data_IF_190353577481
#
_entry.id   IF_190353577481
#
_cell.length_a   1.000
_cell.length_b   1.000
_cell.length_c   1.000
_cell.angle_alpha   90.00
_cell.angle_beta   90.00
_cell.angle_gamma   90.00
#
_symmetry.space_group_name_H-M   'P 1'
#
loop_
_entity.id
_entity.type
_entity.pdbx_description
1 polymer ?
#
# COMPACT_ATOMS: atom_id res chain seq x y z
N UNK A 1 -7.05 -15.66 32.95
CA UNK A 1 -6.91 -16.66 31.38
C UNK A 1 -7.61 -14.83 30.14
N UNK A 2 -7.23 -14.91 29.82
CA UNK A 2 -7.81 -13.14 28.76
C UNK A 2 -6.74 -13.83 27.79
N UNK A 3 -6.86 -15.20 26.53
CA UNK A 3 -6.55 -14.38 25.22
C UNK A 3 -7.14 -13.25 24.55
N UNK A 4 -6.26 -12.52 24.59
CA UNK A 4 -6.53 -11.29 23.83
C UNK A 4 -6.39 -11.62 22.06
N UNK A 5 -7.45 -11.35 21.83
CA UNK A 5 -7.71 -12.21 20.22
C UNK A 5 -6.62 -11.58 19.50
N UNK A 6 -5.97 -12.66 18.47
CA UNK A 6 -5.93 -12.48 17.51
C UNK A 6 -5.97 -10.88 16.45
N UNK A 7 -5.98 -9.70 16.75
CA UNK A 7 -6.64 -8.24 16.44
C UNK A 7 -5.50 -8.26 15.22
N UNK A 8 -6.71 -8.42 14.09
CA UNK A 8 -5.37 -7.97 12.61
C UNK A 8 -4.67 -7.32 13.04
N UNK A 9 -3.51 -8.02 12.53
CA UNK A 9 -2.21 -6.83 12.56
C UNK A 9 -2.33 -6.80 10.75
N UNK A 10 -2.57 -5.44 10.86
CA UNK A 10 -2.72 -4.74 9.75
C UNK A 10 -1.09 -3.92 9.25
N UNK A 11 -1.27 -5.36 8.23
CA UNK A 11 0.97 -5.13 8.17
C UNK A 11 0.29 -3.40 7.47
N UNK A 12 1.93 -2.56 7.43
CA UNK A 12 1.80 -1.33 7.02
C UNK A 12 2.79 -1.72 5.77
N UNK A 13 2.61 -1.45 4.22
CA UNK A 13 3.32 -1.43 3.43
C UNK A 13 3.98 -0.25 3.02
N UNK A 14 5.27 0.31 2.74
CA UNK A 14 5.87 1.21 2.26
C UNK A 14 6.41 0.94 1.08
N UNK A 15 5.48 1.46 -0.22
CA UNK A 15 6.63 1.01 -1.28
C UNK A 15 7.47 1.60 -1.56
N UNK A 16 8.69 1.15 -2.02
CA UNK A 16 9.77 1.76 -2.43
C UNK A 16 9.30 2.34 -3.64
N UNK A 17 9.68 3.29 -4.02
CA UNK A 17 9.39 3.88 -5.64
C UNK A 17 11.11 4.25 -5.68
N UNK A 18 11.15 3.60 -6.90
CA UNK A 18 12.51 3.98 -7.71
C UNK A 18 12.06 5.37 -8.14
N UNK A 19 12.98 6.70 -7.44
CA UNK A 19 13.21 8.20 -8.56
C UNK A 19 12.15 8.94 -7.96
N UNK A 20 11.40 8.78 -6.89
CA UNK A 20 10.52 9.69 -5.98
C UNK A 20 9.51 10.30 -7.32
N UNK A 21 9.20 9.82 -8.58
CA UNK A 21 8.12 10.61 -9.37
C UNK A 21 6.87 9.54 -8.89
N UNK A 22 6.15 11.00 -8.96
CA UNK A 22 4.66 10.34 -9.04
C UNK A 22 4.20 11.10 -10.59
N UNK A 23 3.64 9.65 -10.97
CA UNK A 23 3.40 10.15 -12.34
C UNK A 23 1.69 9.68 -12.88
N UNK A 24 1.27 10.09 -13.84
CA UNK A 24 -0.50 9.06 -13.96
C UNK A 24 -0.55 8.08 -13.64
N UNK A 25 0.13 7.17 -13.87
CA UNK A 25 -0.03 5.54 -14.20
C UNK A 25 0.39 5.29 -12.89
N UNK A 26 0.72 5.46 -12.31
CA UNK A 26 1.03 5.49 -10.57
C UNK A 26 -0.04 5.80 -9.57
N UNK A 27 -0.50 7.00 -10.22
CA UNK A 27 -1.65 7.66 -9.73
C UNK A 27 -3.10 6.65 -9.80
N UNK A 28 -2.84 6.10 -11.06
CA UNK A 28 -4.06 5.32 -11.22
C UNK A 28 -3.74 4.32 -10.26
N UNK A 29 -3.00 3.40 -10.45
CA UNK A 29 -2.55 2.20 -9.36
C UNK A 29 -2.95 2.43 -8.11
N UNK A 30 -2.76 3.21 -7.74
CA UNK A 30 -2.97 3.97 -6.12
C UNK A 30 -4.39 4.05 -6.00
N UNK A 31 -5.36 4.85 -7.13
CA UNK A 31 -6.32 4.81 -6.85
C UNK A 31 -7.58 3.88 -7.13
N UNK A 32 -6.76 2.96 -7.86
CA UNK A 32 -7.24 1.13 -8.09
C UNK A 32 -7.21 0.25 -6.71
N UNK A 33 -5.99 0.68 -5.78
CA UNK A 33 -5.90 -0.44 -4.56
C UNK A 33 -6.90 0.04 -3.87
N UNK A 34 -7.05 1.68 -4.01
CA UNK A 34 -8.25 2.00 -3.00
C UNK A 34 -9.66 1.79 -2.87
N UNK A 35 -10.06 2.00 -4.27
CA UNK A 35 -11.33 1.37 -5.00
C UNK A 35 -12.13 0.15 -4.69
N UNK A 36 -10.82 -0.67 -4.86
CA UNK A 36 -10.85 -2.14 -4.43
C UNK A 36 -11.10 -2.58 -3.01
N UNK A 37 -10.86 -1.61 -2.17
CA UNK A 37 -10.76 -2.22 -0.57
C UNK A 37 -9.30 -2.48 -0.08
N UNK A 38 -8.21 -2.49 -1.39
CA UNK A 38 -6.97 -3.71 -1.02
C UNK A 38 -5.81 -2.67 0.37
N UNK A 39 -5.76 -1.49 0.26
CA UNK A 39 -5.28 -0.25 1.10
C UNK A 39 -6.57 0.54 1.27
N UNK A 40 -6.64 1.15 2.46
CA UNK A 40 -7.39 2.35 3.25
C UNK A 40 -7.76 4.06 2.78
N UNK A 41 -5.83 4.15 2.80
CA UNK A 41 -5.00 5.62 2.53
C UNK A 41 -3.87 5.30 1.86
N UNK A 42 -3.63 6.51 1.16
CA UNK A 42 -2.30 6.72 0.59
C UNK A 42 -1.69 8.20 1.14
N UNK A 43 -0.44 8.46 1.33
CA UNK A 43 0.03 9.27 2.08
C UNK A 43 1.58 9.95 1.30
N UNK A 44 1.28 11.08 1.08
CA UNK A 44 3.01 11.86 0.90
C UNK A 44 3.32 11.96 2.10
N UNK A 45 4.73 11.39 2.06
CA UNK A 45 5.66 11.72 3.25
C UNK A 45 6.52 12.86 3.12
N UNK A 46 6.95 12.91 4.03
CA UNK A 46 8.17 14.18 4.35
C UNK A 46 9.42 14.04 3.41
N UNK A 47 9.71 12.58 2.90
CA UNK A 47 10.59 12.16 2.48
C UNK A 47 10.61 12.33 0.57
N UNK A 48 9.29 12.58 0.19
CA UNK A 48 8.57 12.56 -1.20
C UNK A 48 8.29 11.67 -1.45
N UNK A 49 7.97 10.23 -0.85
CA UNK A 49 7.66 8.86 -0.69
C UNK A 49 6.30 8.59 -0.56
N UNK A 50 5.18 7.83 -1.42
CA UNK A 50 3.87 7.43 -1.05
C UNK A 50 3.95 6.36 -0.12
N UNK A 51 2.97 6.33 1.05
CA UNK A 51 2.96 5.56 2.13
C UNK A 51 1.57 5.05 2.25
N UNK A 52 1.59 3.45 1.52
CA UNK A 52 -0.14 3.22 2.04
C UNK A 52 -0.52 2.63 3.30
N UNK A 53 -1.34 2.88 4.01
CA UNK A 53 -2.08 2.57 4.99
C UNK A 53 -3.42 1.75 4.94
N UNK A 54 -3.34 0.72 5.76
CA UNK A 54 -4.86 -0.43 6.30
C UNK A 54 -4.17 -1.21 5.31
N UNK A 55 -2.84 -1.68 4.61
CA UNK A 55 -3.31 -3.05 4.27
C UNK A 55 -3.35 -4.34 4.50
N UNK A 56 -4.05 -5.23 4.45
CA UNK A 56 -4.60 -6.70 4.98
C UNK A 56 -3.52 -7.33 4.56
N UNK A 57 -3.35 -8.39 5.29
CA UNK A 57 -2.12 -9.59 5.11
C UNK A 57 -2.60 -10.19 3.55
N UNK A 58 -4.26 -10.11 3.72
CA UNK A 58 -4.36 -10.73 2.58
C UNK A 58 -4.21 -9.98 0.94
N UNK A 59 -4.09 -8.37 1.58
CA UNK A 59 -4.41 -7.56 0.09
C UNK A 59 -2.96 -7.57 -0.04
N UNK A 60 -1.82 -7.56 0.80
CA UNK A 60 -0.66 -7.94 0.90
C UNK A 60 0.26 -8.00 -0.26
N UNK A 61 0.25 -9.09 -1.03
CA UNK A 61 0.55 -10.13 -2.15
C UNK A 61 -0.09 -9.20 -3.67
N UNK A 62 -1.33 -8.46 -3.25
CA UNK A 62 -1.72 -8.18 -4.09
C UNK A 62 -1.37 -7.06 -4.53
N UNK A 63 -0.80 -5.65 -3.51
CA UNK A 63 -0.76 -4.62 -3.40
C UNK A 63 1.10 -4.85 -3.97
N UNK A 64 2.01 -5.71 -3.45
CA UNK A 64 2.79 -5.83 -3.76
C UNK A 64 3.18 -6.02 -5.58
N UNK A 65 2.55 -7.11 -5.69
CA UNK A 65 2.85 -7.58 -7.18
C UNK A 65 2.02 -6.29 -8.22
N UNK A 66 0.86 -5.52 -8.09
CA UNK A 66 0.67 -4.22 -8.59
C UNK A 66 1.91 -3.08 -8.78
N UNK A 67 2.56 -2.74 -7.67
CA UNK A 67 3.73 -2.14 -7.77
C UNK A 67 4.56 -2.35 -8.17
N UNK A 68 4.91 -3.53 -7.92
CA UNK A 68 6.16 -4.28 -8.88
C UNK A 68 6.18 -4.51 -10.55
N UNK A 69 4.94 -4.43 -11.35
CA UNK A 69 4.74 -4.34 -12.64
C UNK A 69 4.98 -2.93 -12.74
N UNK A 70 4.89 -1.61 -11.78
CA UNK A 70 4.99 -0.26 -12.31
C UNK A 70 6.73 -0.20 -12.33
N UNK A 71 7.33 -0.81 -11.62
CA UNK A 71 8.96 -0.49 -11.58
C UNK A 71 9.46 -1.27 -12.94
N UNK A 72 8.75 -2.01 -13.51
CA UNK A 72 9.67 -2.65 -14.82
C UNK A 72 9.26 -1.89 -16.19
#
# INVERSE_FOLDING_TARGET
MEKIGAAEQEDMLIPQLYGGRLDLDFLKIITSLLENRLIEQAELTKHKRIRLIGVSKQAAQIVKKSLANYAQ
#
